data_IF_058309935431
#
_entry.id   IF_058309935431
#
_cell.length_a   1.000
_cell.length_b   1.000
_cell.length_c   1.000
_cell.angle_alpha   90.00
_cell.angle_beta   90.00
_cell.angle_gamma   90.00
#
_symmetry.space_group_name_H-M   'P 1'
#
loop_
_entity.id
_entity.type
_entity.pdbx_description
1 polymer ?
#
# COMPACT_ATOMS: atom_id res chain seq x y z
N UNK A 1 8.89 73.23 -39.28
CA UNK A 1 8.85 74.77 -38.66
C UNK A 1 7.04 74.62 -38.44
N UNK A 2 6.32 74.47 -37.40
CA UNK A 2 4.97 75.13 -36.81
C UNK A 2 3.74 75.46 -37.22
N UNK A 3 2.36 74.81 -36.49
CA UNK A 3 2.27 74.82 -35.06
C UNK A 3 0.36 74.17 -35.51
N UNK A 4 0.41 73.55 -33.82
CA UNK A 4 -0.94 73.36 -33.67
C UNK A 4 -2.23 74.04 -33.86
N UNK A 5 -3.02 73.22 -34.34
CA UNK A 5 -4.64 74.01 -34.21
C UNK A 5 -5.64 72.63 -33.20
N UNK A 6 -5.55 72.86 -32.23
CA UNK A 6 -6.83 72.04 -31.01
C UNK A 6 -8.37 72.22 -31.50
N UNK A 7 -8.94 70.83 -31.01
CA UNK A 7 -9.99 70.38 -30.97
C UNK A 7 -10.33 69.30 -30.05
N UNK A 8 -11.05 70.16 -29.05
CA UNK A 8 -12.12 69.37 -27.64
C UNK A 8 -12.67 68.52 -28.81
N UNK A 9 -13.02 67.30 -28.12
CA UNK A 9 -14.50 66.78 -27.59
C UNK A 9 -14.64 65.24 -26.74
N UNK A 10 -15.17 65.85 -25.65
CA UNK A 10 -15.95 64.93 -24.54
C UNK A 10 -16.04 63.44 -24.99
N UNK A 11 -16.07 62.74 -23.65
CA UNK A 11 -16.74 61.70 -23.77
C UNK A 11 -16.47 59.95 -23.82
N UNK A 12 -15.46 59.44 -23.11
CA UNK A 12 -16.79 57.87 -22.53
C UNK A 12 -15.95 57.82 -21.55
N UNK A 13 -15.80 57.54 -20.39
CA UNK A 13 -15.80 56.48 -19.06
C UNK A 13 -15.90 55.32 -19.40
N UNK A 14 -15.14 54.38 -19.39
CA UNK A 14 -15.70 52.41 -19.02
C UNK A 14 -14.10 52.40 -18.64
N UNK A 15 -14.18 52.23 -17.61
CA UNK A 15 -13.36 51.32 -16.66
C UNK A 15 -13.78 49.95 -16.59
N UNK A 16 -12.87 48.87 -17.24
CA UNK A 16 -13.28 47.17 -16.76
C UNK A 16 -11.64 46.82 -16.91
N UNK A 17 -10.79 46.66 -15.74
CA UNK A 17 -9.83 45.54 -14.95
C UNK A 17 -10.70 44.49 -15.66
N UNK A 18 -9.65 43.63 -16.68
CA UNK A 18 -10.07 41.71 -16.77
C UNK A 18 -9.01 41.23 -16.11
N UNK A 19 -9.12 40.88 -14.71
CA UNK A 19 -8.19 40.26 -14.10
C UNK A 19 -8.59 38.56 -14.73
N UNK A 20 -7.78 38.29 -15.79
CA UNK A 20 -7.73 36.99 -16.23
C UNK A 20 -7.25 35.97 -15.03
N UNK A 21 -8.33 35.05 -14.53
CA UNK A 21 -8.04 34.34 -13.09
C UNK A 21 -7.98 32.91 -14.02
N UNK A 22 -6.59 32.13 -14.30
CA UNK A 22 -6.48 30.84 -14.78
C UNK A 22 -6.44 29.76 -13.19
N UNK A 23 -8.27 29.41 -13.80
CA UNK A 23 -8.06 28.06 -12.72
C UNK A 23 -7.18 27.02 -13.76
N UNK A 24 -5.93 26.92 -12.44
CA UNK A 24 -5.37 25.88 -12.86
C UNK A 24 -6.33 24.73 -11.78
N UNK A 25 -6.86 23.88 -12.85
CA UNK A 25 -7.84 22.58 -12.41
C UNK A 25 -6.66 21.38 -12.36
N UNK A 26 -6.45 21.48 -10.89
CA UNK A 26 -5.34 20.67 -10.59
C UNK A 26 -5.39 19.12 -10.49
N UNK A 27 -5.34 18.26 -11.58
CA UNK A 27 -5.73 16.41 -11.63
C UNK A 27 -5.41 16.06 -10.45
N UNK A 28 -6.22 16.10 -9.34
CA UNK A 28 -5.70 15.32 -8.07
C UNK A 28 -5.65 13.66 -8.86
N UNK A 29 -4.61 13.42 -9.13
CA UNK A 29 -4.50 11.76 -9.64
C UNK A 29 -4.11 11.21 -8.14
N UNK A 30 -5.01 10.61 -7.88
CA UNK A 30 -5.55 9.60 -6.84
C UNK A 30 -4.59 8.37 -6.92
N UNK A 31 -3.01 8.49 -6.75
CA UNK A 31 -2.41 7.39 -6.88
C UNK A 31 -3.25 6.52 -5.73
N UNK A 32 -3.87 5.53 -5.97
CA UNK A 32 -4.48 4.60 -5.36
C UNK A 32 -3.41 3.54 -5.29
N UNK A 33 -2.49 3.46 -3.92
CA UNK A 33 -1.84 2.48 -3.57
C UNK A 33 -2.19 1.17 -3.83
N UNK A 34 -1.91 0.48 -4.76
CA UNK A 34 -2.71 -0.99 -5.14
C UNK A 34 -2.37 -0.98 -3.51
N UNK A 35 -2.44 -1.68 -3.21
CA UNK A 35 -2.79 -2.68 -1.69
C UNK A 35 -2.22 -4.17 -2.03
N UNK A 36 -0.46 -4.03 -1.70
CA UNK A 36 0.33 -5.18 -1.81
C UNK A 36 -0.49 -6.42 -1.77
N UNK A 37 -0.48 -7.11 -2.78
CA UNK A 37 -1.16 -8.85 -2.64
C UNK A 37 -0.25 -9.73 -1.54
N UNK A 38 -1.02 -9.74 -0.43
CA UNK A 38 -0.34 -10.50 0.36
C UNK A 38 -0.60 -12.09 0.97
N UNK A 39 0.32 -12.60 0.27
CA UNK A 39 0.19 -14.14 0.23
C UNK A 39 -0.11 -14.70 1.88
N UNK A 40 -0.56 -15.84 2.43
CA UNK A 40 -0.75 -16.06 3.75
C UNK A 40 0.00 -17.83 3.73
N UNK A 41 0.27 -17.67 4.59
CA UNK A 41 0.24 -18.96 5.39
C UNK A 41 0.64 -19.53 6.57
N UNK A 42 0.14 -20.61 6.34
CA UNK A 42 -0.01 -21.65 8.17
C UNK A 42 1.10 -21.92 8.43
N UNK A 43 1.97 -21.79 9.54
CA UNK A 43 2.71 -22.12 10.22
C UNK A 43 2.28 -22.85 11.25
N UNK A 44 2.83 -24.92 11.14
CA UNK A 44 2.52 -25.62 12.36
C UNK A 44 3.98 -25.52 13.32
N UNK A 45 4.04 -25.49 14.46
CA UNK A 45 4.50 -25.62 15.53
C UNK A 45 4.42 -26.67 16.55
N UNK A 46 4.85 -27.14 17.37
CA UNK A 46 4.80 -28.06 18.52
C UNK A 46 3.73 -27.35 19.32
N UNK A 47 3.93 -26.16 19.58
CA UNK A 47 3.19 -25.43 20.49
C UNK A 47 1.75 -24.69 19.96
N UNK A 48 1.54 -24.76 19.06
CA UNK A 48 0.80 -23.66 18.10
C UNK A 48 0.62 -23.25 16.83
N UNK A 49 -0.32 -23.17 15.92
CA UNK A 49 -0.56 -22.88 14.83
C UNK A 49 -0.82 -21.23 14.63
N UNK A 50 -0.05 -20.60 14.01
CA UNK A 50 0.22 -18.91 13.37
C UNK A 50 0.03 -18.84 11.89
N UNK A 51 -0.43 -17.82 11.59
CA UNK A 51 -0.94 -17.44 10.28
C UNK A 51 0.39 -16.50 10.29
N UNK A 52 0.84 -16.01 9.39
CA UNK A 52 2.02 -15.29 8.62
C UNK A 52 1.47 -14.72 7.38
N UNK A 53 2.19 -13.23 6.81
CA UNK A 53 2.16 -12.87 5.57
C UNK A 53 3.31 -12.63 4.69
N UNK A 54 3.43 -12.45 3.79
CA UNK A 54 4.23 -12.37 2.78
C UNK A 54 3.67 -11.24 1.93
N UNK A 55 3.84 -10.45 1.29
CA UNK A 55 3.92 -9.73 0.36
C UNK A 55 4.27 -10.28 -1.38
N UNK A 56 3.44 -9.62 -2.10
CA UNK A 56 4.26 -10.29 -3.75
C UNK A 56 5.60 -10.04 -3.71
N UNK A 57 6.40 -8.72 -4.00
CA UNK A 57 7.52 -8.34 -3.37
C UNK A 57 8.56 -9.09 -2.42
N UNK A 58 7.88 -9.31 -1.54
CA UNK A 58 9.12 -10.09 -0.40
C UNK A 58 8.90 -11.95 -0.64
N UNK A 59 7.80 -12.23 -1.79
CA UNK A 59 7.88 -13.64 -1.74
C UNK A 59 9.27 -13.94 -3.10
N UNK A 60 8.61 -12.79 -4.24
CA UNK A 60 10.00 -12.91 -5.58
C UNK A 60 11.24 -12.66 -4.64
N UNK A 61 11.49 -12.28 -3.86
CA UNK A 61 12.94 -12.09 -3.11
C UNK A 61 13.63 -13.35 -2.73
N UNK A 62 12.54 -14.64 -2.85
CA UNK A 62 13.08 -15.68 -1.79
C UNK A 62 13.00 -16.86 -2.48
N UNK A 63 14.29 -17.89 -2.89
CA UNK A 63 14.42 -19.05 -3.78
C UNK A 63 13.41 -20.33 -3.31
N UNK A 64 12.79 -20.62 -4.54
CA UNK A 64 12.16 -22.14 -4.58
C UNK A 64 11.10 -22.74 -4.92
N UNK A 65 10.81 -24.04 -5.29
CA UNK A 65 9.70 -23.90 -6.76
C UNK A 65 8.23 -23.75 -6.07
N UNK A 66 8.18 -23.71 -5.03
CA UNK A 66 6.82 -23.31 -4.59
C UNK A 66 7.01 -21.98 -3.59
N UNK A 67 5.77 -20.97 -2.95
CA UNK A 67 5.82 -20.03 -2.47
C UNK A 67 6.40 -20.72 -1.03
N UNK A 68 5.29 -22.01 -0.62
CA UNK A 68 6.00 -22.51 0.94
C UNK A 68 7.33 -23.04 1.20
N UNK A 69 7.78 -23.55 0.18
CA UNK A 69 9.16 -23.95 -0.07
C UNK A 69 10.33 -23.10 0.10
N UNK A 70 9.63 -21.94 -0.83
CA UNK A 70 10.81 -20.96 -0.69
C UNK A 70 10.89 -20.08 0.68
N UNK A 71 9.92 -19.88 1.46
CA UNK A 71 9.75 -19.43 2.43
C UNK A 71 10.49 -20.29 3.87
N UNK A 72 10.47 -21.55 3.66
CA UNK A 72 11.34 -22.52 4.56
C UNK A 72 12.32 -22.68 4.53
N UNK A 73 12.81 -23.05 2.81
CA UNK A 73 14.52 -22.82 2.04
C UNK A 73 15.22 -21.48 2.83
N UNK A 74 14.49 -20.49 2.84
CA UNK A 74 14.67 -19.00 3.85
C UNK A 74 15.09 -19.27 5.02
N UNK A 75 14.27 -19.90 5.59
CA UNK A 75 14.64 -19.94 7.29
C UNK A 75 15.41 -21.20 7.63
N UNK A 76 15.27 -22.04 6.59
CA UNK A 76 16.40 -22.96 7.06
C UNK A 76 17.75 -22.29 6.63
N UNK A 77 18.07 -21.79 5.93
CA UNK A 77 19.15 -21.01 5.72
C UNK A 77 20.14 -20.19 6.42
N UNK A 78 18.87 -19.42 7.23
CA UNK A 78 19.00 -18.10 7.79
C UNK A 78 18.98 -18.44 9.18
N UNK A 79 18.30 -19.54 9.51
CA UNK A 79 18.52 -20.62 10.78
C UNK A 79 16.75 -19.67 11.56
N UNK A 80 16.48 -18.70 10.89
CA UNK A 80 15.33 -17.62 11.17
C UNK A 80 14.92 -16.61 10.50
N UNK A 81 13.63 -16.19 10.49
CA UNK A 81 12.52 -15.28 9.70
C UNK A 81 11.87 -14.80 10.06
N UNK A 82 11.97 -12.64 10.02
CA UNK A 82 11.23 -12.11 10.67
C UNK A 82 10.00 -11.80 9.88
N UNK A 83 8.66 -12.09 10.13
CA UNK A 83 7.50 -12.40 8.81
C UNK A 83 6.38 -11.01 10.08
N UNK A 84 5.68 -10.87 9.13
CA UNK A 84 4.10 -10.51 9.96
C UNK A 84 3.39 -11.94 10.58
N UNK A 85 3.15 -11.70 11.77
CA UNK A 85 2.12 -12.52 12.03
C UNK A 85 0.61 -11.66 11.42
N UNK A 86 -0.41 -12.75 11.42
CA UNK A 86 -2.06 -12.05 10.68
C UNK A 86 -3.13 -13.18 11.59
N UNK A 87 -3.98 -12.55 12.24
CA UNK A 87 -5.52 -13.14 12.77
C UNK A 87 -6.73 -12.25 12.36
N UNK A 88 -7.47 -12.83 12.53
CA UNK A 88 -9.12 -12.24 12.12
C UNK A 88 -9.14 -10.95 13.69
N UNK A 89 -9.58 -9.72 12.96
CA UNK A 89 -9.89 -8.65 13.23
C UNK A 89 -11.31 -8.29 12.56
N UNK A 90 -12.08 -7.29 13.61
CA UNK A 90 -12.93 -6.13 12.59
C UNK A 90 -12.14 -5.15 12.32
N UNK A 91 -12.29 -5.17 10.78
CA UNK A 91 -11.85 -3.91 9.69
C UNK A 91 -13.14 -2.55 10.38
N UNK A 92 -13.16 -1.79 9.38
CA UNK A 92 -13.64 -0.94 8.94
C UNK A 92 -15.30 -1.70 8.93
N UNK A 93 -16.55 -0.75 9.52
CA UNK A 93 -17.59 -1.36 9.62
C UNK A 93 -17.98 -2.84 9.89
N UNK A 94 -17.37 -2.92 11.14
CA UNK A 94 -17.12 -4.37 11.42
C UNK A 94 -16.93 -5.91 10.89
N UNK A 95 -16.71 -5.69 9.64
CA UNK A 95 -16.09 -6.77 8.57
C UNK A 95 -14.67 -8.03 9.09
N UNK A 96 -15.07 -8.55 9.16
CA UNK A 96 -13.67 -9.99 9.76
C UNK A 96 -12.98 -9.87 8.48
N UNK A 97 -11.93 -9.55 9.06
CA UNK A 97 -10.53 -9.23 7.89
C UNK A 97 -9.73 -10.15 8.82
N UNK A 98 -8.53 -10.65 7.85
CA UNK A 98 -7.50 -10.87 8.35
C UNK A 98 -6.11 -10.04 7.55
N UNK A 99 -5.82 -9.05 9.75
CA UNK A 99 -5.18 -8.52 9.09
C UNK A 99 -3.87 -8.46 10.17
N UNK A 100 -2.54 -8.16 9.98
CA UNK A 100 -1.56 -7.56 10.29
C UNK A 100 -1.80 -7.74 12.08
N UNK A 101 -1.10 -8.55 13.04
CA UNK A 101 -0.76 -8.55 13.97
C UNK A 101 -0.10 -7.64 14.70
N UNK A 102 1.44 -8.53 14.69
CA UNK A 102 2.60 -8.11 15.11
C UNK A 102 4.32 -8.85 13.71
N UNK A 103 4.82 -8.03 14.22
CA UNK A 103 6.17 -9.22 13.62
C UNK A 103 6.62 -10.02 14.90
N UNK A 104 6.79 -11.06 14.05
CA UNK A 104 7.78 -12.46 14.82
C UNK A 104 8.84 -12.99 14.49
N UNK A 105 10.25 -13.69 14.89
CA UNK A 105 11.15 -14.00 14.66
C UNK A 105 10.43 -15.93 14.46
N UNK A 106 10.69 -16.23 12.93
CA UNK A 106 10.51 -17.77 12.95
C UNK A 106 11.41 -18.75 13.39
N UNK A 107 11.96 -19.19 14.30
CA UNK A 107 13.08 -19.94 14.66
C UNK A 107 13.21 -21.30 13.86
N UNK A 108 13.72 -21.92 13.02
CA UNK A 108 13.94 -23.06 12.65
C UNK A 108 13.47 -24.31 12.94
N UNK A 109 14.21 -24.26 14.07
CA UNK A 109 14.26 -25.22 15.23
C UNK A 109 12.80 -25.47 16.02
N UNK A 110 11.98 -24.16 15.77
CA UNK A 110 10.50 -24.81 16.19
C UNK A 110 9.43 -24.93 15.22
N UNK A 111 9.99 -25.27 14.16
CA UNK A 111 8.83 -24.97 12.56
C UNK A 111 9.01 -26.98 12.31
N UNK A 112 7.60 -27.73 12.54
CA UNK A 112 7.10 -28.75 11.98
C UNK A 112 6.83 -28.93 10.11
N UNK A 113 5.81 -27.53 10.18
CA UNK A 113 5.35 -27.88 8.65
C UNK A 113 5.30 -25.97 8.04
N UNK A 114 4.82 -25.61 6.97
CA UNK A 114 4.80 -24.26 6.71
C UNK A 114 3.68 -24.61 5.28
N UNK A 115 2.76 -24.36 5.44
CA UNK A 115 1.85 -24.43 4.18
C UNK A 115 0.97 -23.53 3.81
N UNK A 116 0.85 -23.27 2.70
CA UNK A 116 -0.14 -21.98 1.76
C UNK A 116 -1.73 -22.05 2.26
N UNK A 117 -2.22 -20.73 2.74
CA UNK A 117 -3.28 -20.46 3.41
C UNK A 117 -3.87 -19.58 2.77
N UNK A 118 -5.17 -20.04 2.67
CA UNK A 118 -6.35 -19.54 1.58
C UNK A 118 -7.55 -18.59 2.68
N UNK A 119 -7.22 -17.80 3.06
CA UNK A 119 -7.75 -16.42 4.34
C UNK A 119 -9.69 -17.22 3.48
N UNK A 120 -10.49 -17.19 4.36
CA UNK A 120 -11.72 -16.65 4.14
C UNK A 120 -12.55 -15.64 4.35
N UNK A 121 -11.24 -14.74 4.58
CA UNK A 121 -12.18 -13.04 4.98
C UNK A 121 -10.68 -12.19 3.86
N UNK A 122 -11.05 -11.11 3.47
CA UNK A 122 -10.40 -10.04 3.20
C UNK A 122 -8.75 -10.02 3.84
N UNK A 123 -7.93 -9.55 2.93
CA UNK A 123 -6.51 -9.81 3.55
C UNK A 123 -6.02 -8.33 3.76
N UNK A 124 -5.57 -7.72 4.48
CA UNK A 124 -5.32 -6.00 5.11
C UNK A 124 -4.04 -6.43 5.00
N UNK A 125 -2.81 -5.61 4.00
CA UNK A 125 -1.50 -5.22 4.11
C UNK A 125 -0.71 -4.31 5.12
N UNK A 126 -0.15 -4.84 5.36
CA UNK A 126 0.75 -4.07 6.63
C UNK A 126 0.88 -2.99 6.40
N UNK A 127 0.48 -1.75 7.32
CA UNK A 127 0.63 -0.46 6.55
C UNK A 127 -0.42 0.25 6.18
N UNK A 128 -1.47 0.00 6.09
CA UNK A 128 -2.81 0.15 5.07
C UNK A 128 -3.84 0.57 5.82
#
# INVERSE_FOLDING_TARGET
MSRQTSAFVSARRILLLGAAATVFAGAAVAQGSATPAVRLFKVVSPRDEIFIGLTAQELAALQGSSPAEAVAKKIAADGQMTVWQYSVRRGDGGTLVMAPLSKVSLMAAGIVRIEPYQPAHPVIAPGA
#
